data_IF_321244651205
#
_entry.id   IF_321244651205
#
_cell.length_a   1.000
_cell.length_b   1.000
_cell.length_c   1.000
_cell.angle_alpha   90.00
_cell.angle_beta   90.00
_cell.angle_gamma   90.00
#
_symmetry.space_group_name_H-M   'P 1'
#
loop_
_entity.id
_entity.type
_entity.pdbx_description
1 polymer ?
#
# COMPACT_ATOMS: atom_id res chain seq x y z
N UNK A 1 -26.81 27.27 12.89
CA UNK A 1 -26.44 25.62 13.89
C UNK A 1 -25.29 25.94 13.10
N UNK A 2 -24.02 26.28 14.29
CA UNK A 2 -22.59 26.23 14.69
C UNK A 2 -22.61 24.29 14.80
N UNK A 3 -21.71 23.59 13.82
CA UNK A 3 -21.68 22.38 13.36
C UNK A 3 -20.05 21.86 14.85
N UNK A 4 -19.25 22.76 14.64
CA UNK A 4 -18.32 22.88 15.39
C UNK A 4 -18.07 23.69 16.28
N UNK A 5 -17.80 23.71 17.51
CA UNK A 5 -17.99 24.18 19.01
C UNK A 5 -16.73 23.86 19.53
N UNK A 6 -15.94 24.75 20.34
CA UNK A 6 -14.61 24.58 20.66
C UNK A 6 -14.62 23.72 21.56
N UNK A 7 -15.04 22.78 21.90
CA UNK A 7 -15.32 21.50 22.57
C UNK A 7 -14.65 20.04 21.62
N UNK A 8 -15.39 20.44 20.38
CA UNK A 8 -15.38 19.40 19.46
C UNK A 8 -13.95 19.58 19.09
N UNK A 9 -13.43 20.89 19.13
CA UNK A 9 -12.51 21.16 18.52
C UNK A 9 -11.50 20.81 18.94
N UNK A 10 -11.60 21.01 20.85
CA UNK A 10 -10.50 20.18 21.38
C UNK A 10 -10.38 18.83 21.74
N UNK A 11 -11.78 18.05 21.53
CA UNK A 11 -11.60 16.31 21.23
C UNK A 11 -10.80 16.49 19.55
N UNK A 12 -10.92 16.73 18.47
CA UNK A 12 -10.42 16.53 17.39
C UNK A 12 -8.65 17.34 17.43
N UNK A 13 -8.09 17.85 18.41
CA UNK A 13 -6.89 18.25 18.31
C UNK A 13 -6.46 17.07 19.39
N UNK A 14 -6.75 17.07 20.49
CA UNK A 14 -6.62 15.53 21.30
C UNK A 14 -6.41 14.04 20.75
N UNK A 15 -6.90 14.01 19.51
CA UNK A 15 -6.82 12.75 18.62
C UNK A 15 -6.04 13.08 17.60
N UNK A 16 -6.04 14.16 17.44
CA UNK A 16 -4.71 14.22 16.05
C UNK A 16 -3.03 14.16 17.04
N UNK A 17 -3.09 14.58 18.37
CA UNK A 17 -2.08 14.43 18.91
C UNK A 17 -1.46 13.22 19.99
N UNK A 18 -2.88 12.09 20.32
CA UNK A 18 -2.45 10.90 20.56
C UNK A 18 -1.87 10.20 19.39
N UNK A 19 -2.69 10.46 18.38
CA UNK A 19 -2.04 10.10 17.05
C UNK A 19 -0.78 10.23 16.80
N UNK A 20 0.00 11.20 16.33
CA UNK A 20 0.83 11.46 16.23
C UNK A 20 2.06 10.94 17.48
N UNK A 21 1.89 11.35 18.87
CA UNK A 21 2.29 10.71 20.00
C UNK A 21 2.91 9.38 19.56
N UNK A 22 2.03 8.50 19.29
CA UNK A 22 1.61 7.06 19.15
C UNK A 22 2.91 6.87 17.73
N UNK A 23 2.66 7.42 17.27
CA UNK A 23 3.51 7.61 15.80
C UNK A 23 5.04 7.56 15.91
N UNK A 24 5.40 8.77 16.82
CA UNK A 24 6.44 9.52 17.65
C UNK A 24 6.94 7.62 18.18
N UNK A 25 6.16 6.95 19.19
CA UNK A 25 6.82 5.95 19.90
C UNK A 25 6.79 4.84 18.74
N UNK A 26 6.36 4.53 17.57
CA UNK A 26 6.34 3.86 17.28
C UNK A 26 7.49 3.83 16.15
N UNK A 27 8.28 4.84 15.86
CA UNK A 27 9.66 5.67 15.42
C UNK A 27 9.96 5.58 16.26
N UNK A 28 10.69 5.17 17.67
CA UNK A 28 11.50 4.85 19.03
C UNK A 28 11.80 6.04 19.12
N UNK A 29 11.14 7.66 19.09
CA UNK A 29 10.95 8.36 19.70
C UNK A 29 11.12 7.96 21.31
N UNK A 30 12.24 7.86 22.15
CA UNK A 30 11.79 7.20 23.83
C UNK A 30 11.27 8.51 24.72
N UNK A 31 9.77 8.24 24.62
CA UNK A 31 9.28 8.26 25.79
C UNK A 31 10.03 8.17 26.75
N UNK A 32 10.64 8.78 27.67
CA UNK A 32 11.55 8.65 29.00
C UNK A 32 10.88 8.36 30.18
N UNK A 33 10.59 6.81 29.97
CA UNK A 33 10.06 6.32 31.17
C UNK A 33 9.41 4.66 30.67
N UNK A 34 10.02 3.53 31.27
CA UNK A 34 10.32 2.10 31.83
C UNK A 34 8.70 1.91 31.02
N UNK A 35 9.20 0.66 30.46
CA UNK A 35 9.06 -0.67 31.00
C UNK A 35 9.31 -1.76 30.11
N UNK A 36 10.25 -3.17 30.57
CA UNK A 36 9.99 -4.20 29.92
C UNK A 36 8.59 -4.97 30.13
N UNK A 37 8.16 -5.50 28.78
CA UNK A 37 7.27 -6.10 28.30
C UNK A 37 7.65 -6.84 27.41
N UNK A 38 7.94 -8.33 27.26
CA UNK A 38 8.35 -9.29 26.03
C UNK A 38 7.01 -9.53 24.93
N UNK A 39 7.24 -8.39 23.93
CA UNK A 39 6.87 -8.79 22.91
C UNK A 39 7.12 -8.78 21.48
N UNK A 40 7.76 -9.51 20.93
CA UNK A 40 8.81 -8.82 19.62
C UNK A 40 8.35 -7.95 18.61
N UNK A 41 7.42 -6.92 19.27
CA UNK A 41 6.74 -5.93 18.46
C UNK A 41 8.27 -4.88 17.59
N UNK A 42 8.10 -5.47 16.13
CA UNK A 42 8.77 -5.03 15.25
C UNK A 42 8.50 -3.28 15.52
N UNK A 43 9.76 -2.63 15.53
CA UNK A 43 9.59 -0.83 15.47
C UNK A 43 9.33 -0.73 14.38
N UNK A 44 8.68 0.61 14.31
CA UNK A 44 8.72 1.14 12.92
C UNK A 44 10.06 1.63 11.80
N UNK A 45 10.77 1.59 12.82
CA UNK A 45 12.25 1.72 12.47
C UNK A 45 12.57 0.52 11.61
N UNK A 46 12.28 -0.42 12.25
CA UNK A 46 13.12 -1.73 11.74
C UNK A 46 12.83 -2.32 10.24
N UNK A 47 10.93 -1.91 10.41
CA UNK A 47 10.06 -2.41 9.32
C UNK A 47 11.17 -1.38 8.19
N UNK A 48 10.59 -0.06 8.60
CA UNK A 48 11.50 1.10 7.05
C UNK A 48 12.95 0.63 6.95
N UNK A 49 13.54 0.23 7.47
CA UNK A 49 15.05 -0.73 7.60
C UNK A 49 15.02 -1.68 6.89
N UNK A 50 14.18 -2.53 6.69
CA UNK A 50 13.94 -3.86 6.19
C UNK A 50 13.39 -3.27 4.49
N UNK A 51 12.34 -2.35 4.47
CA UNK A 51 11.86 -2.13 2.92
C UNK A 51 12.82 -1.23 2.55
N UNK A 52 13.33 -0.39 3.15
CA UNK A 52 14.45 0.36 2.56
C UNK A 52 16.01 -0.75 1.93
N UNK A 53 15.91 -1.83 2.50
CA UNK A 53 17.15 -2.57 2.06
C UNK A 53 16.60 -3.29 0.58
N UNK A 54 15.51 -3.75 1.32
CA UNK A 54 14.73 -4.52 -0.42
C UNK A 54 14.66 -4.06 -1.20
N UNK A 55 14.80 -2.69 -1.60
CA UNK A 55 14.24 -1.48 -2.06
C UNK A 55 15.28 -0.82 -2.72
N UNK A 56 16.64 -1.13 -2.27
CA UNK A 56 17.70 -1.22 -2.81
C UNK A 56 18.86 -2.27 -3.25
N UNK A 57 17.75 -3.43 -3.38
CA UNK A 57 18.35 -4.48 -3.81
C UNK A 57 19.27 -5.34 -2.95
N UNK A 58 19.78 -5.08 -1.43
CA UNK A 58 20.44 -6.33 -0.72
C UNK A 58 20.16 -7.67 -0.72
N UNK A 59 18.80 -7.94 -0.86
CA UNK A 59 18.32 -8.95 -0.32
C UNK A 59 18.11 -10.03 -1.84
N UNK A 60 18.35 -11.25 -1.68
CA UNK A 60 17.74 -12.12 -2.66
C UNK A 60 16.51 -12.85 -2.21
N UNK A 61 15.19 -12.80 -2.75
CA UNK A 61 13.89 -12.81 -2.94
C UNK A 61 13.85 -14.76 -1.85
N UNK A 62 13.42 -14.65 -1.02
CA UNK A 62 12.94 -15.76 -0.25
C UNK A 62 11.31 -15.74 -0.11
N UNK A 63 10.79 -17.13 0.17
CA UNK A 63 9.48 -17.29 0.69
C UNK A 63 8.85 -16.06 2.38
N UNK A 64 9.97 -16.35 3.20
CA UNK A 64 10.31 -16.47 4.23
C UNK A 64 10.66 -14.62 4.40
N UNK A 65 11.52 -14.16 3.59
CA UNK A 65 11.47 -12.72 3.82
C UNK A 65 10.48 -11.85 2.97
N UNK A 66 9.90 -12.89 2.11
CA UNK A 66 8.51 -11.83 1.52
C UNK A 66 7.41 -11.92 2.53
N UNK A 67 7.29 -12.62 3.43
CA UNK A 67 6.30 -12.53 4.26
C UNK A 67 6.81 -11.40 5.34
N UNK A 68 7.77 -11.34 5.89
CA UNK A 68 8.64 -10.60 6.64
C UNK A 68 8.43 -8.66 5.99
N UNK A 69 8.65 -9.22 4.74
CA UNK A 69 8.46 -7.49 3.62
C UNK A 69 6.77 -7.44 3.70
N UNK A 70 5.99 -8.21 3.60
CA UNK A 70 4.55 -8.15 3.45
C UNK A 70 3.91 -7.47 5.04
N UNK A 71 4.45 -8.24 5.91
CA UNK A 71 4.19 -7.93 7.15
C UNK A 71 4.95 -6.17 7.72
N UNK A 72 5.95 -5.98 7.38
CA UNK A 72 6.31 -4.41 7.55
C UNK A 72 5.55 -3.38 6.56
N UNK A 73 4.95 -3.87 5.34
CA UNK A 73 4.43 -2.89 4.50
C UNK A 73 3.37 -2.96 5.00
N UNK A 74 2.28 -4.15 5.35
CA UNK A 74 1.18 -3.90 6.42
C UNK A 74 0.96 -2.60 7.49
N UNK A 75 2.30 -3.09 8.73
CA UNK A 75 2.40 -2.09 9.34
C UNK A 75 2.21 -0.60 9.28
N UNK A 76 3.26 -0.86 8.11
CA UNK A 76 3.30 1.07 7.53
C UNK A 76 2.29 1.49 7.11
N UNK A 77 1.45 0.54 6.25
CA UNK A 77 0.37 1.01 5.38
C UNK A 77 -0.67 1.55 6.77
N UNK A 78 -1.19 0.36 7.59
CA UNK A 78 -1.77 1.10 9.01
C UNK A 78 -1.47 2.44 9.92
N UNK A 79 0.15 2.59 9.67
CA UNK A 79 0.52 3.59 10.36
C UNK A 79 0.25 5.17 9.53
N UNK A 80 0.47 4.60 8.33
CA UNK A 80 -0.25 6.23 7.60
C UNK A 80 -1.78 6.11 7.02
N UNK A 81 -2.17 5.13 7.02
CA UNK A 81 -3.96 5.41 6.92
C UNK A 81 -4.47 5.44 8.01
N UNK A 82 -3.79 4.98 9.14
CA UNK A 82 -4.56 5.09 10.19
C UNK A 82 -6.06 4.69 10.76
N UNK A 83 -6.44 3.61 10.10
CA UNK A 83 -7.83 3.47 9.17
C UNK A 83 -8.35 2.26 10.61
N UNK A 84 -9.45 2.86 11.37
CA UNK A 84 -10.16 2.24 12.37
C UNK A 84 -11.52 1.67 11.65
N UNK A 85 -11.70 1.90 10.32
CA UNK A 85 -13.16 1.20 9.39
C UNK A 85 -12.20 0.21 8.36
N UNK A 86 -11.13 -0.15 8.62
CA UNK A 86 -10.53 -0.98 7.18
C UNK A 86 -11.31 -0.83 6.04
N UNK A 87 -11.67 0.70 5.60
CA UNK A 87 -12.25 0.81 4.42
C UNK A 87 -11.00 0.93 3.17
N UNK A 88 -11.48 0.32 2.14
CA UNK A 88 -9.94 -0.64 1.37
C UNK A 88 -9.52 1.30 0.20
N UNK A 89 -8.69 2.13 1.22
CA UNK A 89 -7.80 3.07 0.65
C UNK A 89 -6.61 2.96 0.09
N UNK A 90 -6.98 2.82 -0.99
CA UNK A 90 -6.07 3.09 -2.32
C UNK A 90 -4.91 4.29 -1.53
N UNK A 91 -3.84 4.07 -2.06
CA UNK A 91 -2.66 5.15 -2.30
C UNK A 91 -2.92 6.12 -3.19
N UNK A 92 -2.87 7.52 -2.79
CA UNK A 92 -3.36 8.28 -3.83
C UNK A 92 -2.42 8.31 -4.66
N UNK A 93 -2.05 9.01 -5.91
CA UNK A 93 -1.07 9.16 -6.79
C UNK A 93 0.16 9.80 -6.61
N UNK A 94 -0.29 10.79 -5.95
CA UNK A 94 0.84 11.53 -5.38
C UNK A 94 1.82 11.04 -4.27
N UNK A 95 1.55 9.82 -3.20
CA UNK A 95 2.13 9.19 -2.40
C UNK A 95 3.14 8.27 -3.60
N UNK A 96 2.80 8.05 -4.59
CA UNK A 96 3.98 7.20 -5.41
C UNK A 96 5.17 8.40 -5.54
N UNK A 97 4.82 9.83 -5.92
CA UNK A 97 6.10 10.63 -6.04
C UNK A 97 7.01 10.85 -4.47
N UNK A 98 6.59 10.74 -3.48
CA UNK A 98 7.48 10.43 -2.57
C UNK A 98 8.71 9.63 -1.90
N UNK A 99 9.45 9.68 -1.27
CA UNK A 99 10.27 8.80 -1.32
C UNK A 99 9.97 7.57 -0.40
N UNK A 100 8.91 7.93 0.66
CA UNK A 100 8.46 6.48 1.37
C UNK A 100 7.72 5.83 -0.06
N UNK A 101 6.95 6.56 -1.07
CA UNK A 101 6.17 5.81 -1.98
C UNK A 101 7.02 5.44 -2.87
N UNK A 102 8.26 5.55 -2.85
CA UNK A 102 9.61 5.21 -3.78
C UNK A 102 9.97 3.72 -3.03
N UNK A 103 9.89 4.08 -1.32
CA UNK A 103 10.12 2.11 -1.06
C UNK A 103 9.03 1.62 -1.34
N UNK A 104 7.77 2.10 -0.98
CA UNK A 104 7.00 1.26 -1.01
C UNK A 104 6.84 0.71 -2.07
N UNK A 105 6.71 1.53 -3.24
CA UNK A 105 6.74 0.63 -4.23
C UNK A 105 7.55 -0.46 -4.81
N UNK A 106 8.93 -0.16 -4.67
CA UNK A 106 10.09 -1.43 -4.84
C UNK A 106 9.62 -2.48 -4.04
N UNK A 107 9.65 -2.28 -2.64
CA UNK A 107 9.22 -3.13 -2.14
C UNK A 107 7.84 -4.05 -2.26
N UNK A 108 6.83 -3.67 -3.12
CA UNK A 108 5.68 -4.64 -3.44
C UNK A 108 5.80 -5.00 -4.79
N UNK A 109 6.49 -4.34 -5.56
CA UNK A 109 7.47 -4.81 -6.39
C UNK A 109 8.44 -6.10 -6.25
N UNK A 110 8.80 -6.00 -5.39
CA UNK A 110 9.79 -7.52 -5.07
C UNK A 110 9.15 -8.43 -4.81
N UNK A 111 8.26 -8.26 -3.59
CA UNK A 111 7.71 -9.34 -3.35
C UNK A 111 6.75 -10.09 -4.02
N UNK A 112 6.22 -9.03 -4.96
CA UNK A 112 5.20 -9.56 -6.17
C UNK A 112 5.30 -9.60 -7.83
N UNK A 113 6.78 -9.68 -7.95
CA UNK A 113 7.30 -9.90 -9.56
C UNK A 113 6.86 -10.51 -10.39
N UNK A 114 6.71 -11.95 -9.89
CA UNK A 114 6.38 -13.26 -10.71
C UNK A 114 4.99 -12.65 -11.03
N UNK A 115 4.11 -12.04 -10.32
CA UNK A 115 2.52 -12.12 -10.49
C UNK A 115 2.23 -10.64 -11.03
N UNK A 116 3.15 -9.77 -11.30
CA UNK A 116 2.52 -8.26 -11.33
C UNK A 116 2.53 -7.85 -13.02
N UNK A 117 1.49 -7.81 -13.70
CA UNK A 117 1.37 -7.84 -15.05
C UNK A 117 1.14 -5.95 -15.56
N UNK A 118 1.42 -6.11 -16.96
CA UNK A 118 0.85 -4.80 -17.89
C UNK A 118 -0.87 -4.51 -17.86
N UNK A 119 -1.17 -3.87 -17.84
CA UNK A 119 -2.51 -3.22 -18.25
C UNK A 119 -3.09 -4.03 -19.44
N UNK A 120 -2.05 -3.94 -20.71
CA UNK A 120 -2.51 -4.77 -21.69
C UNK A 120 -2.74 -6.28 -21.63
N UNK A 121 -1.61 -6.98 -20.84
CA UNK A 121 -1.99 -7.83 -20.07
C UNK A 121 -3.43 -8.70 -19.37
N UNK A 122 -3.43 -7.49 -18.51
CA UNK A 122 -4.53 -7.72 -17.63
C UNK A 122 -5.86 -7.57 -18.46
N UNK A 123 -5.99 -6.96 -19.64
CA UNK A 123 -7.08 -6.68 -20.50
C UNK A 123 -7.47 -7.72 -21.32
N UNK A 124 -6.00 -8.42 -22.11
CA UNK A 124 -6.04 -9.77 -22.62
C UNK A 124 -6.70 -10.81 -21.80
N UNK A 125 -6.22 -11.04 -20.26
CA UNK A 125 -6.47 -11.65 -19.71
C UNK A 125 -7.80 -11.66 -19.11
N UNK A 126 -8.63 -10.95 -18.57
CA UNK A 126 -9.91 -10.82 -18.44
C UNK A 126 -10.57 -10.86 -19.56
N UNK A 127 -10.23 -10.24 -20.54
CA UNK A 127 -11.79 -10.22 -21.43
C UNK A 127 -11.69 -10.97 -22.88
N UNK A 128 -10.21 -11.40 -22.60
CA UNK A 128 -9.89 -12.27 -24.01
C UNK A 128 -9.24 -11.45 -24.93
N UNK A 129 -8.83 -9.90 -25.31
CA UNK A 129 -8.31 -9.30 -26.58
C UNK A 129 -7.79 -7.86 -25.34
N UNK A 130 -6.68 -7.76 -25.95
CA UNK A 130 -5.93 -6.30 -25.33
C UNK A 130 -6.63 -5.32 -26.63
N UNK A 131 -7.56 -4.93 -26.38
CA UNK A 131 -8.67 -3.68 -26.90
C UNK A 131 -8.39 -2.36 -26.43
N UNK A 132 -8.20 -1.16 -26.86
CA UNK A 132 -7.92 0.33 -25.91
C UNK A 132 -9.62 -0.02 -25.00
N UNK A 133 -10.67 -0.22 -25.49
CA UNK A 133 -11.72 -0.51 -24.30
C UNK A 133 -11.46 -1.18 -23.77
N UNK A 134 -10.92 -2.59 -23.52
CA UNK A 134 -10.69 -3.56 -22.58
C UNK A 134 -9.34 -2.86 -21.59
N UNK A 135 -8.57 -1.90 -21.91
CA UNK A 135 -7.23 -1.57 -21.14
C UNK A 135 -8.21 0.09 -20.60
N UNK A 136 -9.19 0.46 -21.22
CA UNK A 136 -10.05 1.45 -20.17
C UNK A 136 -10.99 0.76 -19.11
N UNK A 137 -11.26 -0.05 -19.60
CA UNK A 137 -12.05 -1.37 -18.40
C UNK A 137 -11.70 -1.55 -16.96
N UNK A 138 -10.28 -1.88 -17.43
CA UNK A 138 -9.04 -1.61 -16.34
C UNK A 138 -8.39 -1.11 -15.50
N UNK A 139 -8.23 0.25 -16.22
CA UNK A 139 -8.09 1.66 -16.06
C UNK A 139 -8.92 2.28 -14.44
N UNK A 140 -10.30 1.87 -15.20
CA UNK A 140 -11.62 2.53 -14.45
C UNK A 140 -11.92 1.65 -13.35
N UNK A 141 -11.34 0.14 -13.38
CA UNK A 141 -11.57 -0.79 -11.93
C UNK A 141 -10.27 -0.80 -11.37
N UNK A 142 -9.38 -0.22 -11.57
CA UNK A 142 -7.96 0.65 -10.71
C UNK A 142 -8.82 1.80 -10.15
N UNK A 143 -9.28 2.71 -10.69
CA UNK A 143 -9.85 4.14 -10.29
C UNK A 143 -10.77 4.18 -9.42
N UNK A 144 -11.66 3.28 -9.41
CA UNK A 144 -12.79 2.84 -8.48
C UNK A 144 -12.56 1.74 -7.22
N UNK A 145 -10.95 1.32 -7.37
CA UNK A 145 -10.61 0.79 -6.24
C UNK A 145 -10.91 -0.94 -6.29
N UNK A 146 -11.40 -1.38 -7.61
CA UNK A 146 -11.38 -2.84 -7.61
C UNK A 146 -10.48 -3.31 -8.14
N UNK A 147 -9.49 -2.65 -8.58
CA UNK A 147 -8.32 -3.52 -8.15
C UNK A 147 -6.87 -2.65 -7.97
N UNK A 148 -6.23 -3.24 -7.19
CA UNK A 148 -5.15 -2.57 -6.67
C UNK A 148 -3.87 -2.55 -7.79
N UNK A 149 -3.45 -1.52 -7.36
CA UNK A 149 -2.10 -1.26 -8.63
C UNK A 149 -0.50 -0.70 -8.30
N UNK A 150 0.53 -1.26 -8.74
CA UNK A 150 1.79 -0.60 -8.41
C UNK A 150 2.38 -0.20 -9.09
N UNK A 151 3.13 0.63 -8.86
CA UNK A 151 4.07 1.41 -10.06
C UNK A 151 5.00 0.58 -10.34
N UNK A 152 5.47 0.41 -11.49
CA UNK A 152 6.74 -0.01 -12.44
C UNK A 152 8.23 0.82 -11.82
N UNK A 153 9.09 0.71 -11.09
CA UNK A 153 10.18 1.76 -10.56
C UNK A 153 11.20 1.65 -12.28
N UNK A 154 11.48 0.39 -12.88
CA UNK A 154 11.96 0.54 -14.02
C UNK A 154 11.11 1.42 -14.94
N UNK A 155 10.02 1.69 -14.84
CA UNK A 155 9.62 2.86 -16.15
C UNK A 155 9.32 4.07 -15.87
N UNK A 156 10.22 4.91 -16.37
CA UNK A 156 9.96 6.60 -15.78
C UNK A 156 8.36 6.84 -16.12
N UNK A 157 7.37 6.42 -17.38
CA UNK A 157 6.92 7.11 -17.54
C UNK A 157 5.41 6.32 -16.71
N UNK A 158 4.63 7.58 -16.16
CA UNK A 158 3.67 7.38 -14.75
C UNK A 158 2.53 6.74 -15.70
N UNK A 159 1.95 6.87 -16.86
CA UNK A 159 0.99 6.27 -17.73
C UNK A 159 1.13 4.74 -17.82
N UNK A 160 2.24 4.38 -18.32
CA UNK A 160 3.44 3.11 -18.80
C UNK A 160 3.69 2.21 -17.20
N UNK A 161 4.06 2.74 -16.08
CA UNK A 161 4.58 2.13 -15.24
C UNK A 161 3.31 1.39 -14.55
N UNK A 162 1.84 1.52 -14.43
CA UNK A 162 1.03 0.78 -13.42
C UNK A 162 1.18 -0.50 -13.61
N UNK A 163 0.68 -1.74 -12.83
CA UNK A 163 0.85 -2.58 -12.75
C UNK A 163 0.19 -3.63 -11.79
N UNK A 164 -0.96 -4.00 -11.96
CA UNK A 164 -1.85 -4.76 -11.58
C UNK A 164 -1.13 -6.48 -11.06
N UNK A 165 -2.20 -7.24 -9.73
CA UNK A 165 -1.98 -8.57 -9.61
C UNK A 165 -2.58 -9.54 -10.79
N UNK A 166 -1.75 -10.36 -10.90
CA UNK A 166 -2.82 -11.20 -11.89
C UNK A 166 -4.19 -12.05 -11.59
N UNK A 167 -3.15 -12.30 -10.09
CA UNK A 167 -4.39 -13.16 -9.29
C UNK A 167 -5.78 -12.36 -8.79
N UNK A 168 -5.46 -10.77 -8.77
CA UNK A 168 -6.62 -10.03 -8.56
C UNK A 168 -7.70 -9.74 -9.95
N UNK A 169 -6.99 -9.46 -11.15
CA UNK A 169 -7.41 -9.55 -12.39
C UNK A 169 -8.15 -11.02 -13.03
N UNK A 170 -7.97 -12.02 -12.28
CA UNK A 170 -8.43 -13.82 -12.40
C UNK A 170 -9.99 -13.25 -11.53
N UNK A 171 -9.47 -13.30 -10.38
CA UNK A 171 -10.89 -12.87 -9.36
C UNK A 171 -11.97 -11.92 -9.91
N UNK A 172 -11.53 -10.65 -10.49
CA UNK A 172 -12.37 -9.73 -11.09
C UNK A 172 -13.13 -10.28 -12.67
N UNK A 173 -12.00 -11.14 -13.40
CA UNK A 173 -13.09 -11.48 -14.55
C UNK A 173 -14.12 -12.75 -13.97
N UNK A 174 -13.82 -13.13 -12.81
CA UNK A 174 -15.06 -14.55 -12.13
C UNK A 174 -15.93 -13.28 -12.05
N UNK A 175 -15.83 -12.57 -11.01
CA UNK A 175 -17.29 -11.75 -10.58
C UNK A 175 -17.45 -10.90 -11.93
N UNK A 176 -17.06 -10.50 -12.87
CA UNK A 176 -17.61 -10.17 -14.35
C UNK A 176 -18.76 -10.92 -14.60
N UNK A 177 -18.28 -11.82 -14.91
CA UNK A 177 -19.32 -12.89 -15.40
C UNK A 177 -20.41 -13.55 -14.51
N UNK A 178 -20.40 -13.03 -13.41
CA UNK A 178 -21.31 -13.40 -12.63
C UNK A 178 -22.58 -12.23 -12.50
N UNK A 179 -22.30 -11.48 -13.13
CA UNK A 179 -23.20 -9.61 -13.43
C UNK A 179 -23.86 -9.91 -14.43
N UNK A 180 -23.71 -10.40 -15.96
CA UNK A 180 -24.38 -10.83 -16.98
C UNK A 180 -25.52 -11.90 -17.02
#
# INVERSE_FOLDING_TARGET
MTFFNRTVSQEIIALVRQRYFALGEALGEISSQNNEHTQETWTLQQDLTLLIDVANGKYQRTDELAQEVEQALTHLRDILLGTVLHSSSTYPEEFWQTEIGIVVSRARWWISVDELITISNAAALAFGENTQANRMRIARAIENGSLEWVPDPSIANPQQNKRVLRSQVERFCHLSRLSD
#
